data_IF_660349615991
#
_entry.id   IF_660349615991
#
_cell.length_a   1.000
_cell.length_b   1.000
_cell.length_c   1.000
_cell.angle_alpha   90.00
_cell.angle_beta   90.00
_cell.angle_gamma   90.00
#
_symmetry.space_group_name_H-M   'P 1'
#
loop_
_entity.id
_entity.type
_entity.pdbx_description
1 polymer ?
#
# COMPACT_ATOMS: atom_id res chain seq x y z
N UNK A 1 -33.97 23.44 20.24
CA UNK A 1 -32.48 23.91 19.57
C UNK A 1 -31.60 22.81 19.72
N UNK A 2 -31.03 21.76 19.54
CA UNK A 2 -30.44 20.70 19.53
C UNK A 2 -29.18 21.17 19.23
N UNK A 3 -27.91 21.18 19.83
CA UNK A 3 -26.60 21.25 19.19
C UNK A 3 -25.99 20.13 18.17
N UNK A 4 -25.83 20.42 17.50
CA UNK A 4 -25.63 19.58 16.06
C UNK A 4 -24.52 18.34 16.94
N UNK A 5 -24.73 17.31 16.57
CA UNK A 5 -23.33 16.55 16.58
C UNK A 5 -22.49 16.53 15.36
N UNK A 6 -21.72 17.53 15.13
CA UNK A 6 -20.39 17.01 13.88
C UNK A 6 -19.81 15.95 14.10
N UNK A 7 -19.86 15.18 13.55
CA UNK A 7 -18.84 13.83 13.51
C UNK A 7 -17.94 14.43 12.87
N UNK A 8 -16.97 14.95 13.22
CA UNK A 8 -16.01 14.93 12.73
C UNK A 8 -15.24 13.68 12.51
N UNK A 9 -15.16 13.59 11.30
CA UNK A 9 -14.80 12.32 10.58
C UNK A 9 -13.30 12.89 10.30
N UNK A 10 -12.21 12.42 11.35
CA UNK A 10 -11.46 12.26 11.92
C UNK A 10 -10.16 11.75 10.54
N UNK A 11 -10.10 12.69 9.66
CA UNK A 11 -9.38 12.20 8.50
C UNK A 11 -7.73 12.27 8.69
N UNK A 12 -7.84 10.49 8.54
CA UNK A 12 -6.35 10.35 8.67
C UNK A 12 -5.66 10.98 7.60
N UNK A 13 -4.94 12.04 8.28
CA UNK A 13 -3.93 12.58 7.47
C UNK A 13 -2.68 11.70 6.48
N UNK A 14 -3.38 11.43 5.18
CA UNK A 14 -2.00 10.28 4.56
C UNK A 14 -0.61 10.95 4.68
N UNK A 15 0.27 10.19 4.89
CA UNK A 15 1.44 10.81 4.49
C UNK A 15 2.10 10.68 3.36
N UNK A 16 2.24 11.70 3.02
CA UNK A 16 3.14 12.08 1.27
C UNK A 16 4.56 10.89 1.85
N UNK A 17 4.37 10.41 0.75
CA UNK A 17 5.42 9.49 0.28
C UNK A 17 6.71 10.13 -0.70
N UNK A 18 8.02 10.14 -1.04
CA UNK A 18 8.67 9.85 -2.50
C UNK A 18 8.33 8.64 -3.14
N UNK A 19 8.28 8.70 -4.61
CA UNK A 19 7.72 7.90 -5.63
C UNK A 19 8.77 7.68 -6.12
N UNK A 20 9.53 6.65 -6.66
CA UNK A 20 10.33 6.86 -7.91
C UNK A 20 9.40 5.91 -9.03
N UNK A 21 8.97 6.64 -10.15
CA UNK A 21 8.13 5.89 -11.39
C UNK A 21 8.94 5.99 -12.27
N UNK A 22 9.05 4.87 -13.05
CA UNK A 22 9.76 4.61 -14.07
C UNK A 22 8.58 4.19 -15.30
N UNK A 23 8.57 4.86 -16.44
CA UNK A 23 7.75 4.78 -17.46
C UNK A 23 8.13 3.83 -18.62
N UNK A 24 7.42 3.07 -19.38
CA UNK A 24 7.45 2.31 -20.24
C UNK A 24 9.13 2.68 -21.26
N UNK A 25 8.93 4.28 -21.57
CA UNK A 25 9.73 5.02 -22.04
C UNK A 25 11.15 5.05 -21.66
N UNK A 26 11.50 4.57 -20.39
CA UNK A 26 12.40 4.42 -19.51
C UNK A 26 12.57 6.26 -19.02
N UNK A 27 11.76 6.72 -19.23
CA UNK A 27 12.15 8.00 -18.26
C UNK A 27 11.73 7.62 -16.68
N UNK A 28 12.46 7.93 -15.64
CA UNK A 28 12.47 8.10 -14.46
C UNK A 28 12.16 9.41 -13.80
N UNK A 29 10.88 9.48 -13.25
CA UNK A 29 9.93 10.43 -12.41
C UNK A 29 9.92 10.39 -10.91
N UNK A 30 10.33 11.44 -10.92
CA UNK A 30 10.32 11.43 -8.77
C UNK A 30 9.33 12.36 -8.13
N UNK A 31 8.38 11.93 -7.44
CA UNK A 31 6.98 12.33 -6.95
C UNK A 31 7.09 12.35 -5.73
N UNK A 32 6.43 13.22 -5.06
CA UNK A 32 6.18 13.23 -3.69
C UNK A 32 4.15 13.31 -3.41
N UNK A 33 3.91 12.34 -3.49
CA UNK A 33 2.63 11.75 -3.59
C UNK A 33 1.93 11.29 -1.96
N UNK A 34 0.77 11.34 -2.15
CA UNK A 34 0.37 10.38 -0.85
C UNK A 34 -0.48 9.37 -1.82
N UNK A 35 -0.83 8.28 -1.34
CA UNK A 35 -1.21 6.51 -1.66
C UNK A 35 -2.65 6.94 -2.19
N UNK A 36 -3.64 7.48 -2.20
CA UNK A 36 -4.57 8.18 -2.70
C UNK A 36 -4.53 8.93 -4.22
N UNK A 37 -3.69 10.55 -4.32
CA UNK A 37 -3.37 11.00 -4.90
C UNK A 37 -2.61 10.23 -6.05
N UNK A 38 -1.68 8.74 -5.68
CA UNK A 38 -1.11 8.17 -6.94
C UNK A 38 -1.92 7.06 -7.36
N UNK A 39 -3.06 6.61 -6.48
CA UNK A 39 -4.18 6.07 -7.11
C UNK A 39 -4.95 6.57 -8.44
N UNK A 40 -5.46 8.37 -7.61
CA UNK A 40 -5.93 9.18 -8.93
C UNK A 40 -4.90 9.41 -9.87
N UNK A 41 -4.02 9.89 -9.42
CA UNK A 41 -3.31 10.28 -10.74
C UNK A 41 -2.51 8.99 -12.16
N UNK A 42 -2.52 8.00 -11.61
CA UNK A 42 -2.60 6.91 -12.77
C UNK A 42 -3.52 5.87 -12.84
N UNK A 43 -4.79 6.55 -12.19
CA UNK A 43 -5.69 5.83 -12.07
C UNK A 43 -5.69 4.11 -11.49
N UNK A 44 -5.29 4.12 -11.08
CA UNK A 44 -4.69 2.28 -10.48
C UNK A 44 -5.90 2.34 -10.03
N UNK A 45 -6.24 1.12 -10.78
CA UNK A 45 -7.99 0.47 -10.19
C UNK A 45 -7.46 -0.75 -9.12
N UNK A 46 -6.77 0.11 -8.01
CA UNK A 46 -6.31 -0.82 -6.72
C UNK A 46 -7.26 -0.33 -5.59
N UNK A 47 -8.18 -0.74 -4.74
CA UNK A 47 -8.66 -0.51 -3.24
C UNK A 47 -8.00 0.32 -2.71
N UNK A 48 -8.32 1.25 -1.73
CA UNK A 48 -7.19 1.49 -1.34
C UNK A 48 -6.89 0.86 0.27
N UNK A 49 -7.36 0.20 0.27
CA UNK A 49 -7.29 -1.29 1.15
C UNK A 49 -5.95 -1.57 1.20
N UNK A 50 -5.83 -2.74 -0.10
CA UNK A 50 -4.71 -3.16 -0.64
C UNK A 50 -3.27 -2.35 -0.48
N UNK A 51 -3.59 -0.89 -0.71
CA UNK A 51 -2.17 -0.36 -0.88
C UNK A 51 -1.55 -0.02 0.89
N UNK A 52 -2.39 -0.67 1.66
CA UNK A 52 -2.15 -0.75 2.94
C UNK A 52 -0.56 -1.46 3.27
N UNK A 53 -0.14 -2.79 2.15
CA UNK A 53 0.36 -3.46 2.25
C UNK A 53 2.13 -2.59 1.66
N UNK A 54 1.77 -1.76 1.28
CA UNK A 54 3.13 -0.23 0.93
C UNK A 54 3.30 0.02 2.51
N UNK A 55 2.24 0.05 3.69
CA UNK A 55 2.82 0.91 4.96
C UNK A 55 3.55 0.26 5.07
N UNK A 56 4.99 0.96 5.53
CA UNK A 56 6.29 -0.04 6.08
C UNK A 56 6.00 -0.20 7.45
N UNK A 57 4.92 0.79 8.40
CA UNK A 57 4.38 0.35 9.16
C UNK A 57 3.59 -0.95 9.67
N UNK A 58 3.01 -1.59 8.79
CA UNK A 58 2.05 -3.21 8.68
C UNK A 58 2.95 -4.37 8.79
N UNK A 59 3.82 -4.24 7.94
CA UNK A 59 4.45 -5.58 7.91
C UNK A 59 5.01 -5.47 9.74
N UNK A 60 5.35 -5.11 10.19
CA UNK A 60 5.97 -5.04 11.68
C UNK A 60 4.85 -5.37 12.89
N UNK A 61 3.52 -5.63 12.05
CA UNK A 61 2.81 -6.29 13.00
C UNK A 61 1.47 -7.02 12.53
N UNK A 62 1.74 -8.24 11.22
CA UNK A 62 0.70 -8.94 11.05
C UNK A 62 1.19 -9.64 9.90
N UNK A 63 1.84 -10.96 9.99
CA UNK A 63 1.85 -11.93 9.33
C UNK A 63 0.20 -12.77 9.79
N UNK A 64 -0.86 -12.61 9.21
CA UNK A 64 -2.27 -13.10 9.50
C UNK A 64 -2.96 -13.02 9.29
N UNK A 65 -3.76 -13.24 7.53
CA UNK A 65 -4.78 -13.38 7.19
C UNK A 65 -5.07 -14.73 7.44
N UNK A 66 -6.21 -14.96 8.45
CA UNK A 66 -6.68 -16.60 8.65
C UNK A 66 -7.60 -16.37 9.82
N UNK A 67 -9.07 -16.01 9.57
CA UNK A 67 -10.48 -16.27 10.17
C UNK A 67 -9.91 -16.78 11.54
N UNK A 68 -11.00 -15.96 12.63
CA UNK A 68 -11.63 -16.22 13.84
C UNK A 68 -10.84 -16.88 15.37
N UNK A 69 -11.31 -16.84 16.62
CA UNK A 69 -10.48 -16.38 17.47
C UNK A 69 -9.97 -17.72 17.65
N UNK A 70 -8.68 -17.44 19.07
CA UNK A 70 -8.46 -18.94 20.13
C UNK A 70 -7.23 -19.97 19.47
N UNK A 71 -6.30 -19.81 20.28
CA UNK A 71 -5.15 -20.75 20.74
C UNK A 71 -4.27 -20.94 19.81
N UNK A 72 -3.07 -20.39 20.76
CA UNK A 72 -2.22 -20.84 20.60
C UNK A 72 -1.06 -21.92 19.45
N UNK A 73 -0.16 -21.07 18.69
CA UNK A 73 0.93 -21.70 18.16
C UNK A 73 2.22 -20.70 18.09
N UNK A 74 2.74 -21.16 18.58
CA UNK A 74 4.48 -20.58 18.79
C UNK A 74 5.16 -21.21 17.71
N UNK A 75 5.59 -20.85 16.94
CA UNK A 75 6.20 -21.71 15.69
C UNK A 75 6.17 -20.66 14.02
N UNK A 76 7.08 -20.60 13.88
CA UNK A 76 7.00 -20.28 12.16
C UNK A 76 6.11 -19.36 11.44
N UNK A 77 6.48 -18.06 10.92
CA UNK A 77 7.64 -17.88 10.20
C UNK A 77 8.52 -16.40 10.13
N UNK A 78 9.77 -16.72 11.13
CA UNK A 78 10.50 -15.52 10.62
C UNK A 78 11.70 -16.25 9.14
N UNK A 79 10.85 -15.71 8.05
CA UNK A 79 11.14 -15.62 6.78
C UNK A 79 10.39 -14.40 6.23
N UNK A 80 11.15 -13.55 5.31
CA UNK A 80 10.43 -12.20 4.64
C UNK A 80 10.27 -12.88 3.71
N UNK A 81 8.67 -13.27 3.33
CA UNK A 81 7.28 -13.93 2.74
C UNK A 81 7.26 -12.49 1.90
N UNK A 82 7.52 -12.62 0.14
CA UNK A 82 7.04 -12.00 -0.50
C UNK A 82 5.51 -11.73 -0.68
N UNK A 83 4.63 -10.88 -0.49
CA UNK A 83 3.56 -10.59 -1.06
C UNK A 83 3.65 -10.20 -2.32
N UNK A 84 2.27 -10.87 -3.09
CA UNK A 84 2.00 -10.26 -4.86
C UNK A 84 0.68 -10.49 -4.74
N UNK A 85 -0.09 -9.38 -5.12
CA UNK A 85 -1.30 -8.68 -5.13
C UNK A 85 -1.64 -8.46 -6.49
N UNK A 86 -2.84 -9.57 -7.46
CA UNK A 86 -2.34 -9.20 -9.26
C UNK A 86 -3.95 -8.70 -8.76
N UNK A 87 -4.31 -7.28 -9.71
CA UNK A 87 -5.56 -6.52 -10.13
C UNK A 87 -5.36 -6.61 -12.25
N UNK A 88 -6.59 -6.52 -12.38
CA UNK A 88 -6.78 -6.35 -13.81
C UNK A 88 -5.68 -5.51 -14.27
N UNK A 89 -5.49 -4.54 -13.52
CA UNK A 89 -4.83 -3.27 -14.40
C UNK A 89 -3.40 -2.88 -13.71
N UNK A 90 -3.24 -3.67 -12.73
CA UNK A 90 -1.97 -3.31 -11.91
C UNK A 90 -1.21 -4.56 -10.88
N UNK A 91 -0.29 -4.78 -10.50
CA UNK A 91 0.19 -6.01 -9.37
C UNK A 91 1.37 -5.12 -8.54
N UNK A 92 0.57 -5.45 -7.51
CA UNK A 92 1.34 -4.85 -6.16
C UNK A 92 2.24 -6.13 -6.09
N UNK A 93 3.98 -5.59 -5.49
CA UNK A 93 4.72 -6.50 -4.93
C UNK A 93 5.53 -5.76 -3.68
N UNK A 94 5.03 -6.53 -2.72
CA UNK A 94 5.95 -6.11 -1.49
C UNK A 94 7.07 -7.53 -1.07
N UNK A 95 8.77 -7.16 -1.08
CA UNK A 95 9.36 -8.18 -0.75
C UNK A 95 10.49 -7.18 0.25
N UNK A 96 10.67 -7.70 1.12
CA UNK A 96 11.39 -6.95 1.94
C UNK A 96 11.75 -5.73 1.94
N UNK A 97 12.33 -5.22 1.53
CA UNK A 97 12.57 -3.58 1.61
C UNK A 97 12.08 -3.38 0.25
N UNK A 98 11.58 -4.19 -0.73
CA UNK A 98 11.17 -3.64 -2.14
C UNK A 98 9.80 -3.41 -2.11
N UNK A 99 8.95 -1.88 -2.62
CA UNK A 99 7.49 -2.46 -2.61
C UNK A 99 7.21 -1.34 -3.79
N UNK A 100 6.50 -2.10 -4.58
CA UNK A 100 6.92 -1.70 -6.18
C UNK A 100 4.87 -2.14 -6.42
N UNK A 101 4.57 -1.07 -7.72
CA UNK A 101 3.11 -0.97 -8.22
C UNK A 101 3.72 -1.30 -9.28
N UNK A 102 3.25 -2.35 -10.02
CA UNK A 102 3.26 -2.74 -11.65
C UNK A 102 2.62 -2.14 -12.21
N UNK A 103 2.39 -1.66 -13.55
CA UNK A 103 1.57 -1.09 -14.61
C UNK A 103 1.45 -1.83 -15.71
N UNK A 104 0.96 -2.07 -16.71
CA UNK A 104 0.98 -1.90 -18.23
C UNK A 104 2.37 -1.11 -18.81
N UNK A 105 2.24 0.25 -18.23
CA UNK A 105 3.00 1.41 -18.89
C UNK A 105 4.30 1.51 -17.36
N UNK A 106 4.11 1.41 -16.38
CA UNK A 106 5.16 2.16 -15.28
C UNK A 106 5.58 1.55 -14.49
N UNK A 107 6.47 1.41 -13.79
CA UNK A 107 6.69 0.92 -12.14
C UNK A 107 6.67 1.71 -11.21
N UNK A 108 5.80 1.66 -10.47
CA UNK A 108 6.00 2.67 -9.17
C UNK A 108 6.92 2.12 -7.90
N UNK A 109 7.81 2.41 -7.15
CA UNK A 109 8.58 1.73 -6.50
C UNK A 109 8.48 3.48 -5.04
N UNK A 110 8.10 3.10 -3.92
CA UNK A 110 7.45 3.77 -2.58
C UNK A 110 9.61 3.61 -2.04
N UNK A 111 10.08 5.28 -1.76
CA UNK A 111 11.60 5.76 -1.26
C UNK A 111 11.17 5.82 -0.08
N UNK A 112 11.61 5.18 0.82
CA UNK A 112 11.10 4.77 2.34
C UNK A 112 12.55 5.56 2.68
#
# INVERSE_FOLDING_TARGET
MGPGRTLALRAKKSRMMRWLVLSADGTKQQLTLDKRQLIQTYQLDIPIRDMRLLDVTLMAAGAGVGSGPAQGAQGAAQGGTAQLLVRDNAMLLVMEHVRMIITADKVGTCLV
#
